data_IF_099925018740
#
_entry.id   IF_099925018740
#
_cell.length_a   1.000
_cell.length_b   1.000
_cell.length_c   1.000
_cell.angle_alpha   90.00
_cell.angle_beta   90.00
_cell.angle_gamma   90.00
#
_symmetry.space_group_name_H-M   'P 1'
#
loop_
_entity.id
_entity.type
_entity.pdbx_description
1 polymer ?
#
# COMPACT_ATOMS: atom_id res chain seq x y z
N UNK A 1 -1.00 -1.91 6.16
CA UNK A 1 -0.99 -2.98 4.92
C UNK A 1 0.34 -2.76 4.54
N UNK A 2 0.81 -3.74 4.00
CA UNK A 2 2.23 -3.91 3.49
C UNK A 2 2.52 -2.95 1.86
N UNK A 3 3.95 -2.95 1.65
CA UNK A 3 4.04 -2.52 0.62
C UNK A 3 5.45 -3.72 -0.30
N UNK A 4 5.30 -3.74 -1.65
CA UNK A 4 6.75 -4.53 -1.76
C UNK A 4 6.93 -4.68 -3.30
N UNK A 5 7.95 -4.83 -4.17
CA UNK A 5 9.10 -4.62 -5.06
C UNK A 5 8.35 -5.78 -5.66
N UNK A 6 7.79 -6.82 -5.39
CA UNK A 6 8.07 -8.29 -5.26
C UNK A 6 6.34 -9.14 -6.09
N UNK A 7 6.07 -7.97 -7.14
CA UNK A 7 4.21 -7.87 -7.60
C UNK A 7 3.94 -9.45 -7.85
N UNK A 8 5.19 -9.94 -8.56
CA UNK A 8 5.27 -11.31 -9.84
C UNK A 8 4.88 -12.60 -8.88
N UNK A 9 5.38 -12.47 -7.55
CA UNK A 9 4.98 -13.72 -6.81
C UNK A 9 3.89 -13.65 -6.27
N UNK A 10 2.64 -12.24 -6.51
CA UNK A 10 1.40 -13.43 -6.27
C UNK A 10 0.71 -13.51 -7.28
N UNK A 11 -0.42 -14.27 -6.90
CA UNK A 11 -1.88 -14.66 -7.85
C UNK A 11 -2.72 -13.52 -7.91
N UNK A 12 -3.15 -12.99 -6.77
CA UNK A 12 -4.19 -11.58 -6.87
C UNK A 12 -3.31 -10.34 -7.71
N UNK A 13 -4.28 -9.35 -7.73
CA UNK A 13 -4.14 -8.58 -8.17
C UNK A 13 -2.61 -7.36 -6.77
N UNK A 14 -1.83 -6.70 -7.28
CA UNK A 14 -1.16 -5.88 -6.61
C UNK A 14 -0.47 -4.62 -7.56
N UNK A 15 -1.78 -4.25 -7.46
CA UNK A 15 -1.25 -2.79 -8.75
C UNK A 15 -0.01 -1.58 -7.70
N UNK A 16 0.73 -0.94 -8.69
CA UNK A 16 1.83 -0.35 -8.62
C UNK A 16 1.64 0.97 -8.12
N UNK A 17 2.14 1.47 -7.08
CA UNK A 17 2.03 2.75 -6.75
C UNK A 17 3.09 3.62 -7.35
N UNK A 18 2.32 4.84 -7.29
CA UNK A 18 3.23 5.91 -8.47
C UNK A 18 2.65 7.05 -7.07
N UNK A 19 3.65 7.74 -8.07
CA UNK A 19 3.98 9.40 -7.39
C UNK A 19 2.38 10.00 -7.25
N UNK A 20 1.94 9.82 -7.99
CA UNK A 20 -0.02 10.94 -7.93
C UNK A 20 -0.91 9.84 -6.66
N UNK A 21 -0.33 8.26 -5.99
CA UNK A 21 -1.28 8.51 -4.95
C UNK A 21 -0.48 8.21 -3.91
N UNK A 22 0.44 9.01 -3.43
CA UNK A 22 1.33 9.57 -2.18
C UNK A 22 1.46 10.87 -2.26
N UNK A 23 1.65 11.51 -0.89
CA UNK A 23 1.67 12.83 -0.89
C UNK A 23 3.22 12.88 0.07
N UNK A 24 4.10 13.63 0.35
CA UNK A 24 4.88 13.65 1.62
C UNK A 24 5.84 12.65 1.59
N UNK A 25 5.51 11.63 0.59
CA UNK A 25 6.71 9.94 0.45
C UNK A 25 6.82 9.89 -0.65
N UNK A 26 8.15 9.29 -1.17
CA UNK A 26 8.10 8.80 -2.43
C UNK A 26 8.93 7.52 -2.26
N UNK A 27 8.94 6.58 -3.42
CA UNK A 27 9.86 5.32 -3.36
C UNK A 27 10.77 5.49 -4.90
N UNK A 28 11.99 5.28 -4.15
CA UNK A 28 13.16 4.48 -5.28
C UNK A 28 13.05 3.64 -6.28
N UNK A 29 12.49 2.42 -6.12
CA UNK A 29 11.58 1.39 -6.17
C UNK A 29 10.51 1.56 -6.77
N UNK A 30 9.93 0.55 -8.22
CA UNK A 30 8.62 0.62 -8.57
C UNK A 30 8.01 -0.73 -7.14
N UNK A 31 7.10 0.25 -6.58
CA UNK A 31 5.99 -0.42 -5.13
C UNK A 31 4.95 -0.47 -5.61
N UNK A 32 4.43 -1.92 -5.27
CA UNK A 32 3.32 -2.65 -5.05
C UNK A 32 2.59 -2.29 -3.90
N UNK A 33 1.13 -2.13 -4.34
CA UNK A 33 0.28 -2.31 -3.34
C UNK A 33 -0.17 -3.96 -2.99
N UNK A 34 0.32 -5.02 -1.56
CA UNK A 34 0.15 -6.00 -1.34
C UNK A 34 -1.15 -6.77 -0.72
N UNK A 35 -1.97 -6.39 -1.14
CA UNK A 35 -3.52 -6.42 -0.85
C UNK A 35 -3.67 -7.77 0.03
N UNK A 36 -3.44 -8.71 0.00
CA UNK A 36 -3.53 -10.33 0.14
C UNK A 36 -2.53 -10.44 1.68
N UNK A 37 -1.54 -9.03 1.85
CA UNK A 37 -0.30 -8.87 2.74
C UNK A 37 -0.89 -8.04 4.03
N UNK A 38 -2.14 -8.43 4.57
CA UNK A 38 -2.57 -7.38 5.69
C UNK A 38 -2.55 -8.17 6.86
N UNK A 39 -1.86 -7.10 7.98
CA UNK A 39 -1.47 -7.87 9.19
C UNK A 39 -2.33 -6.53 10.32
N UNK A 40 -2.66 -7.03 11.51
CA UNK A 40 -3.03 -6.35 12.66
C UNK A 40 -1.36 -6.27 12.77
N UNK A 41 -1.21 -5.02 13.34
CA UNK A 41 -0.24 -5.11 14.50
C UNK A 41 -0.40 -3.95 15.77
N UNK A 42 0.19 -3.95 16.78
CA UNK A 42 -0.29 -3.01 17.98
C UNK A 42 -0.04 -1.40 17.44
N UNK A 43 -1.32 -0.53 18.18
CA UNK A 43 -1.30 0.49 17.71
C UNK A 43 0.26 1.49 18.01
N UNK A 44 1.16 1.02 19.04
CA UNK A 44 2.21 1.37 19.55
C UNK A 44 3.44 1.15 18.52
N UNK A 45 2.85 0.43 17.52
CA UNK A 45 4.19 -0.15 16.42
C UNK A 45 4.38 0.91 15.06
N UNK A 46 3.08 1.36 14.95
CA UNK A 46 3.19 2.44 13.59
C UNK A 46 3.12 3.77 14.32
N UNK A 47 2.92 4.24 15.32
CA UNK A 47 2.49 5.43 15.92
C UNK A 47 3.86 6.06 16.48
N UNK A 48 5.36 6.04 15.70
CA UNK A 48 6.33 6.93 16.35
C UNK A 48 6.66 8.15 16.01
N UNK A 49 5.62 8.88 16.12
CA UNK A 49 5.68 10.33 15.68
C UNK A 49 6.32 10.94 14.63
N UNK A 50 7.04 10.28 13.42
CA UNK A 50 7.36 10.39 12.81
C UNK A 50 7.22 9.68 11.40
N UNK A 51 5.95 9.60 11.46
CA UNK A 51 5.66 9.13 10.49
C UNK A 51 4.96 10.20 9.41
N UNK A 52 6.21 10.05 8.26
CA UNK A 52 6.11 11.00 7.17
C UNK A 52 4.87 10.80 6.13
N UNK A 53 4.43 11.11 5.11
CA UNK A 53 3.64 10.80 4.07
C UNK A 53 2.41 9.99 3.98
N UNK A 54 1.34 10.56 3.22
CA UNK A 54 0.26 9.67 3.16
C UNK A 54 -0.17 9.24 1.83
N UNK A 55 -1.36 8.38 1.65
CA UNK A 55 -1.83 8.24 0.69
C UNK A 55 -2.71 9.38 0.42
N UNK A 56 -2.87 9.77 -0.71
CA UNK A 56 -3.52 11.30 -1.93
C UNK A 56 -5.24 10.19 -1.87
N UNK A 57 -6.17 11.41 -2.24
CA UNK A 57 -7.58 10.21 -2.38
C UNK A 57 -7.35 9.50 -3.44
N UNK A 58 -6.24 9.54 -4.66
CA UNK A 58 -6.46 8.56 -6.05
C UNK A 58 -5.85 7.27 -5.20
N UNK A 59 -4.61 7.68 -4.51
CA UNK A 59 -4.25 6.21 -3.51
C UNK A 59 -5.28 5.33 -2.74
N UNK A 60 -5.90 6.29 -2.00
CA UNK A 60 -6.93 5.70 -1.03
C UNK A 60 -7.88 4.74 -2.15
N UNK A 61 -8.14 5.59 -3.15
CA UNK A 61 -9.43 4.98 -4.19
C UNK A 61 -8.49 3.50 -4.88
N UNK A 62 -7.49 3.33 -5.16
CA UNK A 62 -6.42 2.50 -5.59
C UNK A 62 -6.86 1.43 -4.35
N UNK A 63 -6.18 1.93 -3.33
CA UNK A 63 -6.42 0.85 -2.08
C UNK A 63 -7.95 0.43 -1.82
N UNK A 64 -8.85 0.80 -1.60
CA UNK A 64 -10.18 0.16 -1.74
C UNK A 64 -10.30 -0.42 -2.66
N UNK A 65 -10.13 -0.11 -3.79
CA UNK A 65 -10.50 -1.43 -5.02
C UNK A 65 -9.73 -2.59 -4.87
N UNK A 66 -8.60 -2.05 -4.74
CA UNK A 66 -7.73 -4.18 -4.63
C UNK A 66 -8.07 -4.57 -3.36
N UNK A 67 -8.27 -3.72 -2.24
CA UNK A 67 -9.17 -4.69 -1.26
C UNK A 67 -10.62 -5.54 -1.45
N UNK A 68 -11.51 -5.04 -1.98
CA UNK A 68 -12.24 -5.42 -2.55
C UNK A 68 -11.86 -6.67 -3.78
N UNK A 69 -11.43 -6.28 -4.56
CA UNK A 69 -10.84 -7.70 -5.37
C UNK A 69 -10.25 -8.66 -4.89
N UNK A 70 -9.76 -8.40 -3.55
CA UNK A 70 -9.97 -9.95 -2.77
C UNK A 70 -10.90 -10.69 -2.64
N UNK A 71 -11.79 -10.20 -2.56
CA UNK A 71 -13.41 -10.89 -2.08
C UNK A 71 -13.83 -11.58 -3.54
N UNK A 72 -14.33 -13.46 -3.78
CA UNK A 72 -14.46 -13.42 -4.69
C UNK A 72 -16.25 -13.15 -5.14
#
# INVERSE_FOLDING_TARGET
MCVGTSAGGYQQTTPELKDEHLSGISFNDTTHLMPCAIYTVPPGTAIDGKASGELTEGGRRLLKKSLISLIP
#
